data_IF_058572941664
#
_entry.id   IF_058572941664
#
_cell.length_a   1.000
_cell.length_b   1.000
_cell.length_c   1.000
_cell.angle_alpha   90.00
_cell.angle_beta   90.00
_cell.angle_gamma   90.00
#
_symmetry.space_group_name_H-M   'P 1'
#
loop_
_entity.id
_entity.type
_entity.pdbx_description
1 polymer ?
#
# COMPACT_ATOMS: atom_id res chain seq x y z
N UNK A 1 8.43 -14.25 -4.49
CA UNK A 1 7.34 -14.44 -4.31
C UNK A 1 6.99 -13.71 -2.91
N UNK A 2 6.17 -12.69 -2.83
CA UNK A 2 5.88 -12.03 -1.58
C UNK A 2 4.76 -13.05 -0.46
N UNK A 3 5.47 -12.47 0.39
CA UNK A 3 4.65 -13.15 1.83
C UNK A 3 3.91 -12.02 2.40
N UNK A 4 2.56 -12.37 3.26
CA UNK A 4 2.34 -11.22 4.28
C UNK A 4 2.14 -12.07 5.71
N UNK A 5 2.08 -11.05 6.73
CA UNK A 5 2.59 -11.52 7.96
C UNK A 5 0.66 -11.49 8.84
N UNK A 6 0.44 -10.70 8.13
CA UNK A 6 -0.95 -10.18 8.85
C UNK A 6 -1.73 -9.14 8.38
N UNK A 7 -3.20 -9.13 8.18
CA UNK A 7 -4.46 -8.18 7.51
C UNK A 7 -4.99 -7.34 8.93
N UNK A 8 -5.34 -5.64 8.24
CA UNK A 8 -6.21 -5.08 9.40
C UNK A 8 -7.23 -4.07 8.36
N UNK A 9 -7.99 -4.24 8.79
CA UNK A 9 -9.62 -2.68 8.79
C UNK A 9 -8.74 -1.45 9.33
N UNK A 10 -8.49 -1.05 8.83
CA UNK A 10 -8.08 0.54 9.02
C UNK A 10 -8.75 1.32 8.04
N UNK A 11 -8.76 2.84 8.83
CA UNK A 11 -9.28 4.12 7.85
C UNK A 11 -8.46 4.98 7.89
N UNK A 12 -7.48 5.27 8.17
CA UNK A 12 -6.37 5.91 8.06
C UNK A 12 -5.24 6.20 7.07
N UNK A 13 -5.23 4.68 6.30
CA UNK A 13 -4.06 5.07 5.22
C UNK A 13 -4.37 5.71 3.93
N UNK A 14 -5.79 5.46 3.55
CA UNK A 14 -6.84 5.70 2.19
C UNK A 14 -7.65 7.18 2.71
N UNK A 15 -7.30 8.54 2.21
CA UNK A 15 -8.79 9.27 2.82
C UNK A 15 -10.58 9.02 1.70
N UNK A 16 -11.28 8.80 3.09
CA UNK A 16 -12.62 8.29 2.65
C UNK A 16 -12.86 6.59 2.23
N UNK A 17 -11.47 5.74 2.56
CA UNK A 17 -11.88 4.18 2.45
C UNK A 17 -11.94 3.38 3.10
N UNK A 18 -12.65 2.92 3.83
CA UNK A 18 -12.40 1.38 4.46
C UNK A 18 -11.32 0.87 3.72
N UNK A 19 -10.23 0.90 4.41
CA UNK A 19 -8.98 -0.22 3.85
C UNK A 19 -8.51 -1.51 4.58
N UNK A 20 -8.56 -2.61 3.90
CA UNK A 20 -7.50 -4.21 4.31
C UNK A 20 -6.40 -3.47 4.24
N UNK A 21 -5.71 -3.46 5.13
CA UNK A 21 -4.14 -3.34 5.18
C UNK A 21 -3.43 -4.56 4.78
N UNK A 22 -2.43 -4.64 3.73
CA UNK A 22 -2.11 -6.29 3.77
C UNK A 22 -0.48 -6.13 4.31
N UNK A 23 -0.05 -6.48 5.47
CA UNK A 23 1.41 -6.19 5.57
C UNK A 23 2.28 -7.09 5.30
N UNK A 24 3.01 -6.99 4.16
CA UNK A 24 3.69 -7.43 3.13
C UNK A 24 5.34 -7.60 3.68
N UNK A 25 5.80 -8.91 4.45
CA UNK A 25 7.04 -9.16 4.70
C UNK A 25 8.30 -8.69 3.55
N UNK A 26 9.61 -9.15 4.13
CA UNK A 26 10.73 -9.03 3.17
C UNK A 26 11.33 -7.77 2.74
N UNK A 27 10.74 -6.96 3.86
CA UNK A 27 10.98 -5.48 3.00
C UNK A 27 12.61 -4.27 3.23
N UNK A 28 13.26 -3.98 1.97
CA UNK A 28 14.55 -4.37 2.06
C UNK A 28 14.83 -2.57 2.31
N UNK A 29 14.10 -1.75 3.26
CA UNK A 29 14.69 -0.48 3.35
C UNK A 29 15.03 -0.25 4.28
N UNK A 30 14.73 -1.29 5.45
CA UNK A 30 14.83 -1.53 7.03
C UNK A 30 15.44 0.10 7.82
N UNK A 31 14.41 0.83 7.36
CA UNK A 31 14.66 2.21 7.68
C UNK A 31 14.37 2.60 9.28
N UNK A 32 15.35 3.60 10.16
CA UNK A 32 15.62 3.56 11.09
C UNK A 32 14.86 4.16 11.83
N UNK A 33 14.32 3.82 12.92
CA UNK A 33 12.92 3.56 13.81
C UNK A 33 11.90 2.99 12.97
N UNK A 34 11.73 2.82 11.96
CA UNK A 34 10.32 2.22 11.48
C UNK A 34 9.62 1.22 12.79
N UNK A 35 8.50 1.24 12.99
CA UNK A 35 7.30 0.73 13.41
C UNK A 35 7.31 -0.51 13.14
N UNK A 36 7.64 -1.05 11.72
CA UNK A 36 7.26 -2.60 11.05
C UNK A 36 8.39 -2.91 11.13
N UNK A 37 9.01 -3.24 11.90
CA UNK A 37 10.42 -3.87 11.86
C UNK A 37 10.20 -5.45 11.93
N UNK A 38 9.08 -5.62 12.82
CA UNK A 38 8.37 -7.09 12.29
C UNK A 38 8.60 -7.95 10.26
N UNK A 39 8.80 -6.65 9.84
CA UNK A 39 8.22 -7.03 8.17
C UNK A 39 9.74 -6.94 7.64
N UNK A 40 10.80 -6.90 8.10
CA UNK A 40 12.17 -7.14 7.69
C UNK A 40 12.37 -8.09 6.92
N UNK A 41 12.40 -9.62 7.71
CA UNK A 41 12.29 -10.60 7.60
C UNK A 41 11.85 -11.12 6.48
N UNK A 42 12.14 -12.24 5.65
CA UNK A 42 10.79 -13.08 5.07
C UNK A 42 10.26 -13.70 5.29
N UNK A 43 9.21 -13.10 6.16
CA UNK A 43 8.25 -14.54 7.20
C UNK A 43 6.93 -14.32 6.49
N UNK A 44 5.93 -15.29 6.74
CA UNK A 44 4.73 -14.97 6.74
C UNK A 44 4.30 -15.94 5.73
N UNK A 45 2.89 -15.93 5.39
CA UNK A 45 2.30 -16.59 4.24
C UNK A 45 2.52 -16.24 2.79
N UNK A 46 2.57 -17.42 1.62
CA UNK A 46 2.57 -16.80 0.28
C UNK A 46 1.44 -15.51 0.16
N UNK A 47 1.74 -14.44 -0.44
CA UNK A 47 0.22 -13.65 -0.69
C UNK A 47 0.25 -13.76 -2.50
N UNK A 48 -0.47 -14.66 -2.38
CA UNK A 48 -1.28 -15.21 -4.23
C UNK A 48 -2.68 -14.81 -4.54
N UNK A 49 -2.59 -14.61 -5.33
CA UNK A 49 -4.34 -14.26 -6.03
C UNK A 49 -5.55 -15.11 -5.27
N UNK A 50 -5.51 -16.66 -5.13
CA UNK A 50 -6.20 -16.84 -4.64
C UNK A 50 -6.43 -16.84 -2.82
N UNK A 51 -5.46 -16.46 -1.96
CA UNK A 51 -5.21 -16.03 -0.60
C UNK A 51 -5.97 -13.77 -0.89
N UNK A 52 -5.87 -13.40 -1.87
CA UNK A 52 -6.54 -12.39 -2.58
C UNK A 52 -8.33 -12.67 -2.70
N UNK A 53 -8.33 -13.60 -3.37
CA UNK A 53 -9.94 -13.60 -3.51
C UNK A 53 -10.39 -14.39 -2.04
N UNK A 54 -9.85 -14.94 -0.91
CA UNK A 54 -10.11 -15.14 -0.14
C UNK A 54 -10.97 -14.25 1.33
N UNK A 55 -9.57 -12.97 1.08
CA UNK A 55 -9.59 -11.95 1.94
C UNK A 55 -11.29 -11.02 1.56
N UNK A 56 -11.24 -11.12 -0.19
CA UNK A 56 -12.38 -10.83 -0.82
C UNK A 56 -13.85 -11.15 -0.49
N UNK A 57 -13.48 -12.40 -0.21
CA UNK A 57 -14.80 -13.00 0.51
C UNK A 57 -15.03 -13.25 1.53
N UNK A 58 -14.15 -12.92 2.30
CA UNK A 58 -14.52 -12.46 3.66
C UNK A 58 -14.84 -11.50 3.66
N UNK A 59 -14.35 -10.60 3.60
CA UNK A 59 -14.93 -8.99 4.24
C UNK A 59 -15.79 -8.53 2.97
N UNK A 60 -15.53 -8.89 1.63
CA UNK A 60 -16.49 -8.21 0.89
C UNK A 60 -16.94 -6.40 1.29
N UNK A 61 -18.54 -6.27 1.23
CA UNK A 61 -18.54 -4.87 0.98
C UNK A 61 -17.90 -4.23 2.84
N UNK A 62 -17.61 -4.80 3.56
CA UNK A 62 -16.87 -4.28 4.82
C UNK A 62 -15.62 -3.15 4.72
N UNK A 63 -15.68 -3.38 3.30
CA UNK A 63 -13.98 -2.61 2.79
C UNK A 63 -14.22 -1.98 1.54
N UNK A 64 -13.79 -1.06 1.16
CA UNK A 64 -13.57 -0.67 -0.33
C UNK A 64 -12.25 -0.16 -0.99
N UNK A 65 -11.71 -0.84 -0.12
CA UNK A 65 -10.07 -0.17 -0.56
C UNK A 65 -9.47 -1.81 0.32
N UNK A 66 -8.30 -1.87 -0.86
CA UNK A 66 -7.52 -3.09 -0.55
C UNK A 66 -5.87 -2.40 -0.52
N UNK A 67 -5.58 -2.00 0.46
CA UNK A 67 -3.31 -1.48 0.89
C UNK A 67 -2.45 -2.77 1.00
N UNK A 68 -1.57 -2.65 -0.22
CA UNK A 68 -0.12 -3.32 -0.13
C UNK A 68 0.35 -2.55 0.66
N UNK A 69 0.70 -2.99 2.12
CA UNK A 69 1.86 -2.67 2.80
C UNK A 69 3.09 -3.00 2.77
N UNK A 70 3.86 -2.31 2.12
CA UNK A 70 5.92 -3.02 1.88
C UNK A 70 5.25 -3.71 0.34
N UNK A 71 6.14 -4.48 -0.13
CA UNK A 71 6.03 -5.04 -1.22
C UNK A 71 7.49 -4.64 -2.34
N UNK A 72 8.17 -3.86 -1.67
CA UNK A 72 9.24 -3.16 -1.53
C UNK A 72 10.42 -4.12 -2.53
N UNK A 73 10.41 -5.40 -2.25
CA UNK A 73 11.40 -6.61 -3.14
C UNK A 73 10.65 -7.12 -3.97
N UNK A 74 9.39 -7.00 -4.36
CA UNK A 74 9.05 -7.61 -6.09
C UNK A 74 8.25 -6.40 -6.22
N UNK A 75 8.32 -5.22 -6.71
CA UNK A 75 7.30 -4.20 -7.15
C UNK A 75 6.78 -4.50 -8.59
N UNK A 76 7.52 -5.78 -9.01
CA UNK A 76 6.67 -6.22 -10.46
C UNK A 76 5.58 -7.56 -9.81
N UNK A 77 5.94 -8.00 -9.41
CA UNK A 77 4.64 -8.79 -8.81
C UNK A 77 3.57 -8.04 -8.00
N UNK A 78 3.69 -7.81 -7.35
CA UNK A 78 2.71 -6.09 -6.67
C UNK A 78 1.82 -5.69 -7.54
N UNK A 79 2.39 -5.24 -8.98
CA UNK A 79 1.87 -5.03 -9.86
C UNK A 79 0.54 -5.85 -10.61
N UNK A 80 1.09 -7.05 -10.99
CA UNK A 80 -0.03 -8.56 -10.98
C UNK A 80 -0.68 -8.95 -10.16
N UNK A 81 -0.53 -8.58 -9.04
CA UNK A 81 -1.54 -8.68 -7.76
C UNK A 81 -2.42 -7.19 -7.74
N UNK A 82 -2.10 -6.04 -8.14
CA UNK A 82 -3.01 -5.10 -8.41
C UNK A 82 -3.98 -5.14 -9.51
N UNK A 83 -3.25 -5.70 -10.80
CA UNK A 83 -4.04 -5.83 -12.02
C UNK A 83 -4.94 -6.99 -11.68
N UNK A 84 -4.90 -7.85 -11.32
CA UNK A 84 -5.37 -8.97 -11.05
C UNK A 84 -6.88 -8.93 -10.41
N UNK A 85 -6.42 -7.97 -8.87
CA UNK A 85 -7.67 -7.11 -8.14
C UNK A 85 -8.71 -6.61 -8.96
N UNK A 86 -8.03 -5.02 -9.59
CA UNK A 86 -8.95 -4.17 -10.83
C UNK A 86 -9.65 -4.95 -11.29
N UNK A 87 -9.29 -6.39 -12.53
CA UNK A 87 -10.07 -7.08 -13.52
C UNK A 87 -11.07 -7.83 -13.03
N UNK A 88 -10.74 -8.59 -11.55
CA UNK A 88 -11.44 -9.47 -11.20
C UNK A 88 -12.79 -8.79 -10.37
N UNK A 89 -12.07 -7.60 -9.45
CA UNK A 89 -12.85 -6.75 -8.58
C UNK A 89 -12.93 -5.37 -8.55
N UNK A 90 -13.44 -4.83 -9.95
CA UNK A 90 -13.70 -3.59 -10.09
C UNK A 90 -14.15 -2.28 -9.30
N UNK A 91 -14.57 -2.85 -8.17
CA UNK A 91 -15.80 -1.78 -7.36
C UNK A 91 -14.42 -1.57 -6.08
N UNK A 92 -13.24 -2.51 -5.78
CA UNK A 92 -12.30 -2.04 -5.11
C UNK A 92 -11.30 -1.15 -5.49
N UNK A 93 -10.65 -0.03 -4.66
CA UNK A 93 -9.96 0.77 -4.64
C UNK A 93 -8.57 -0.13 -4.22
N UNK A 94 -7.42 0.11 -5.41
CA UNK A 94 -6.27 -0.80 -4.98
C UNK A 94 -5.30 0.52 -4.90
N UNK A 95 -4.32 0.14 -3.35
CA UNK A 95 -3.42 1.24 -2.64
C UNK A 95 -2.38 0.38 -2.74
N UNK A 96 -0.80 1.15 -2.70
CA UNK A 96 0.49 0.82 -2.40
C UNK A 96 0.91 1.64 -1.62
N UNK A 97 1.78 1.60 -0.20
CA UNK A 97 2.78 1.98 0.48
C UNK A 97 4.08 1.47 0.09
N UNK A 98 4.73 2.20 -0.17
CA UNK A 98 6.26 2.03 -0.54
C UNK A 98 6.85 2.38 0.57
N UNK A 99 8.07 1.83 1.22
CA UNK A 99 8.76 2.66 2.03
C UNK A 99 9.72 3.48 1.00
N UNK A 100 9.76 3.47 -0.23
CA UNK A 100 10.82 4.39 -1.16
C UNK A 100 10.66 5.40 -1.04
N UNK A 101 11.64 6.51 -1.67
CA UNK A 101 10.78 7.89 -2.05
C UNK A 101 10.24 8.11 -3.56
N UNK A 102 10.87 7.17 -4.21
CA UNK A 102 10.00 7.42 -5.70
C UNK A 102 9.71 5.58 -5.86
N UNK A 103 8.80 5.83 -6.75
CA UNK A 103 7.97 4.39 -7.15
C UNK A 103 9.07 3.58 -7.90
N UNK A 104 9.06 2.27 -8.35
CA UNK A 104 10.07 1.33 -9.01
C UNK A 104 10.28 1.57 -10.40
N UNK A 105 10.80 1.82 -11.36
CA UNK A 105 10.41 2.13 -12.62
C UNK A 105 10.24 0.19 -12.82
N UNK A 106 10.25 -1.03 -12.27
CA UNK A 106 9.74 -2.02 -12.60
C UNK A 106 8.20 -1.84 -12.26
N UNK A 107 7.65 -1.20 -11.16
CA UNK A 107 6.18 -1.49 -10.87
C UNK A 107 5.40 -0.75 -12.09
N UNK A 108 4.63 -1.23 -12.70
CA UNK A 108 3.12 -0.50 -12.89
C UNK A 108 2.51 0.39 -12.64
N UNK A 109 2.36 1.86 -12.51
CA UNK A 109 2.03 2.01 -11.42
C UNK A 109 0.50 2.55 -11.82
N UNK A 110 -0.02 2.44 -13.21
CA UNK A 110 -1.34 2.83 -13.73
C UNK A 110 -2.10 1.34 -13.22
N UNK A 111 -1.72 0.82 -12.48
CA UNK A 111 -2.64 -0.60 -11.65
C UNK A 111 -2.86 0.09 -10.24
N UNK A 112 -2.87 0.84 -9.81
CA UNK A 112 -3.31 1.66 -8.39
C UNK A 112 -3.88 2.76 -8.94
N UNK A 113 -5.10 2.83 -7.97
CA UNK A 113 -5.62 3.94 -7.36
C UNK A 113 -5.04 4.99 -6.84
N UNK A 114 -4.12 4.48 -5.70
CA UNK A 114 -3.30 5.57 -4.41
C UNK A 114 -1.95 4.69 -4.16
N UNK A 115 -1.30 5.75 -4.43
CA UNK A 115 0.47 4.87 -3.73
C UNK A 115 0.86 6.52 -2.99
N UNK A 116 1.47 5.57 -1.89
CA UNK A 116 2.00 6.47 -1.09
C UNK A 116 3.59 6.13 -1.07
N UNK A 117 4.73 7.29 -0.80
CA UNK A 117 5.74 6.95 -0.99
C UNK A 117 6.28 7.46 -0.03
N UNK A 118 7.84 7.17 0.49
CA UNK A 118 8.31 7.96 1.64
C UNK A 118 9.04 6.97 2.38
N UNK A 119 10.51 6.96 3.16
CA UNK A 119 10.69 6.47 4.03
C UNK A 119 10.08 7.25 5.63
N UNK A 120 10.14 5.90 6.59
CA UNK A 120 10.25 6.81 8.00
C UNK A 120 11.38 7.26 7.86
N UNK A 121 10.99 8.94 8.75
CA UNK A 121 11.76 9.61 9.09
C UNK A 121 11.47 10.10 10.34
N UNK A 122 11.56 9.93 11.52
CA UNK A 122 11.40 9.83 12.68
C UNK A 122 10.97 11.96 13.05
N UNK A 123 11.77 12.17 12.71
CA UNK A 123 11.98 14.07 12.95
C UNK A 123 11.20 14.91 12.48
N UNK A 124 10.38 14.41 10.94
CA UNK A 124 9.82 14.62 9.92
C UNK A 124 8.23 14.58 10.47
N UNK A 125 7.67 13.46 10.89
CA UNK A 125 6.69 13.26 11.42
C UNK A 125 5.64 12.34 10.31
N UNK A 126 4.34 11.88 10.74
CA UNK A 126 3.64 11.24 10.13
C UNK A 126 2.69 12.15 9.05
N UNK A 127 1.89 11.34 7.88
CA UNK A 127 1.56 12.34 7.42
C UNK A 127 0.55 13.43 7.97
N UNK A 128 -0.08 13.08 8.88
CA UNK A 128 -0.20 14.21 9.93
C UNK A 128 0.42 15.57 10.23
N UNK A 129 1.58 15.53 9.96
CA UNK A 129 2.55 16.81 10.06
C UNK A 129 2.50 16.93 8.60
N UNK A 130 2.78 17.81 8.97
CA UNK A 130 3.12 19.33 7.18
C UNK A 130 4.61 19.12 6.97
N UNK A 131 5.14 18.57 8.17
CA UNK A 131 7.02 18.60 7.43
C UNK A 131 7.28 16.77 7.10
N UNK A 132 6.04 16.30 7.07
CA UNK A 132 6.35 14.80 6.68
C UNK A 132 6.84 14.57 5.23
N UNK A 133 8.14 13.85 5.00
CA UNK A 133 8.37 13.80 3.46
C UNK A 133 7.79 12.44 2.53
N UNK A 134 6.62 12.19 3.74
CA UNK A 134 5.52 11.26 3.24
C UNK A 134 4.94 12.03 1.95
N UNK A 135 4.28 10.99 0.76
CA UNK A 135 3.83 11.38 -0.23
C UNK A 135 2.43 10.57 -0.46
N UNK A 136 1.34 11.00 -0.21
CA UNK A 136 0.31 10.04 -1.30
C UNK A 136 -0.47 10.77 -2.25
N UNK A 137 -0.29 9.93 -3.17
CA UNK A 137 -0.51 10.43 -4.63
C UNK A 137 -2.13 9.12 -4.75
N UNK A 138 -3.28 10.43 -5.34
CA UNK A 138 -4.43 9.82 -6.30
C UNK A 138 -3.81 9.72 -7.61
N UNK A 139 -4.05 8.53 -8.64
CA UNK A 139 -3.68 8.06 -10.03
C UNK A 139 -5.11 8.18 -10.90
N UNK A 140 -5.09 9.04 -11.75
CA UNK A 140 -6.08 9.14 -12.48
C UNK A 140 -6.03 7.98 -13.46
N UNK A 141 -7.12 8.02 -14.78
CA UNK A 141 -7.04 6.82 -15.78
C UNK A 141 -5.89 7.20 -16.34
N UNK A 142 -5.40 8.05 -17.06
CA UNK A 142 -4.03 8.27 -17.92
C UNK A 142 -2.64 8.00 -16.45
N UNK A 143 -2.57 7.66 -15.66
CA UNK A 143 -2.02 7.68 -14.73
C UNK A 143 -1.13 8.44 -14.61
N UNK A 144 -1.41 9.75 -14.47
CA UNK A 144 -1.50 11.27 -13.76
C UNK A 144 -1.51 11.13 -12.48
N UNK A 145 -0.55 11.32 -11.46
CA UNK A 145 -0.16 11.59 -9.88
C UNK A 145 -0.72 12.75 -9.49
N UNK A 146 -2.07 12.77 -8.63
CA UNK A 146 -2.27 13.92 -7.95
C UNK A 146 -2.08 13.92 -6.22
N UNK A 147 -1.00 14.91 -6.05
CA UNK A 147 -0.76 14.78 -4.72
C UNK A 147 -1.85 15.30 -3.78
N UNK A 148 -2.23 14.24 -2.64
CA UNK A 148 -3.57 14.28 -2.13
C UNK A 148 -3.15 14.67 -0.62
N UNK A 149 -1.49 14.62 -0.56
CA UNK A 149 -1.33 14.44 0.91
C UNK A 149 -1.83 15.53 2.31
N UNK A 150 -2.53 16.36 1.58
CA UNK A 150 -2.85 17.76 2.48
C UNK A 150 -4.45 17.12 2.95
N UNK A 151 -5.11 16.04 2.87
CA UNK A 151 -6.00 15.60 3.59
C UNK A 151 -5.91 14.87 4.66
N UNK A 152 -4.49 15.08 5.02
CA UNK A 152 -4.27 14.01 6.60
C UNK A 152 -3.83 15.66 7.18
N UNK A 153 -3.61 16.62 6.97
CA UNK A 153 -4.00 17.70 7.77
C UNK A 153 -5.13 18.42 8.09
N UNK A 154 -5.66 18.41 7.55
CA UNK A 154 -7.52 18.62 7.93
C UNK A 154 -8.23 18.13 9.00
N UNK A 155 -8.76 18.39 9.31
CA UNK A 155 -9.41 17.66 10.78
C UNK A 155 -11.53 17.83 9.91
#
# INVERSE_FOLDING_TARGET
MLKYVNTGIVFQEIPDEVTLAINISNCPCHCPGCHSKFLWEDVGAPLTTEVLDEFIARFGSNITCICFMGGDSDPSYLSQLAAYIHAKYPHYRVAWYSGRLRISSQASKNVFDYIKVGPYIAHLGSLKCKTTNQRLYKLDAAGDMQDITYRFWSR
#
